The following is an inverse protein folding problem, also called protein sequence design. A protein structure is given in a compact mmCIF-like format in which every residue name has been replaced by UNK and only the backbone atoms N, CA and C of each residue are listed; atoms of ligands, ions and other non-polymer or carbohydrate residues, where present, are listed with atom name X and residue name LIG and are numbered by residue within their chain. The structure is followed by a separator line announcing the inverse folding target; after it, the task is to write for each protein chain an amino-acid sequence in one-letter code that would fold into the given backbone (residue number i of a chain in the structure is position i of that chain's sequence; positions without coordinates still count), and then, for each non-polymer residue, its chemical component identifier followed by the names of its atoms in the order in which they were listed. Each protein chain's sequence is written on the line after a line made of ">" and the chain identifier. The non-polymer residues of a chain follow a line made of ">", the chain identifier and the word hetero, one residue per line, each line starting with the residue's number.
data_IF_188432844037
#
_entry.id   IF_188432844037
#
_cell.length_a   1.000
_cell.length_b   1.000
_cell.length_c   1.000
_cell.angle_alpha   90.00
_cell.angle_beta   90.00
_cell.angle_gamma   90.00
#
_symmetry.space_group_name_H-M   'P 1'
#
loop_
_entity.id
_entity.type
_entity.pdbx_description
1 polymer ?
#
# COMPACT_ATOMS: atom_id res chain seq x y z
N UNK A 1 -0.30 12.82 -44.35
CA UNK A 1 0.67 12.22 -43.60
C UNK A 1 -0.06 11.18 -42.94
N UNK A 2 0.05 10.14 -43.45
CA UNK A 2 -1.16 8.55 -43.02
C UNK A 2 -0.46 8.01 -41.20
N UNK A 3 -1.19 8.60 -40.25
CA UNK A 3 -0.91 7.92 -39.31
C UNK A 3 -1.03 6.27 -39.06
N UNK A 4 0.15 6.00 -39.05
CA UNK A 4 0.83 4.25 -38.81
C UNK A 4 0.26 4.21 -37.43
N UNK A 5 -1.34 3.49 -37.31
CA UNK A 5 -1.86 3.13 -36.21
C UNK A 5 -1.29 1.84 -35.60
N UNK A 6 -0.41 1.79 -34.33
CA UNK A 6 0.42 1.01 -33.61
C UNK A 6 0.14 -0.47 -32.88
N UNK A 7 -0.32 -1.44 -33.53
CA UNK A 7 -0.78 -2.27 -32.13
C UNK A 7 -0.18 -2.81 -31.66
N UNK A 8 1.41 -2.92 -31.91
CA UNK A 8 1.88 -4.11 -30.72
C UNK A 8 3.43 -3.09 -30.86
N UNK A 9 3.63 -2.89 -29.71
CA UNK A 9 5.46 -2.17 -29.44
C UNK A 9 6.34 -2.63 -28.34
N UNK A 10 6.98 -2.89 -29.04
CA UNK A 10 8.75 -3.08 -28.09
C UNK A 10 8.39 -2.54 -26.84
N UNK A 11 8.84 -2.93 -25.71
CA UNK A 11 8.73 -2.50 -24.26
C UNK A 11 10.43 -2.77 -24.19
N UNK A 12 10.39 -1.32 -23.63
CA UNK A 12 11.38 -0.41 -23.13
C UNK A 12 12.58 -0.91 -22.52
N UNK A 13 11.99 -1.86 -21.44
CA UNK A 13 12.20 -2.65 -20.30
C UNK A 13 13.14 -4.43 -20.81
N UNK A 14 11.94 -4.91 -21.08
CA UNK A 14 12.23 -6.53 -21.63
C UNK A 14 12.46 -7.04 -23.02
N UNK A 15 12.46 -5.68 -23.63
CA UNK A 15 12.42 -6.00 -24.89
C UNK A 15 11.29 -6.83 -25.86
N UNK A 16 10.42 -7.41 -25.52
CA UNK A 16 9.18 -7.77 -25.56
C UNK A 16 7.98 -6.92 -26.83
N UNK A 17 7.97 -8.31 -28.02
CA UNK A 17 6.39 -6.76 -28.83
C UNK A 17 5.35 -7.28 -28.29
N UNK A 18 4.98 -6.34 -27.69
CA UNK A 18 3.57 -6.58 -26.97
C UNK A 18 2.28 -5.57 -27.13
N UNK A 19 1.17 -6.10 -27.32
CA UNK A 19 0.00 -5.40 -28.00
C UNK A 19 -0.38 -4.32 -26.64
N UNK A 20 -0.47 -3.06 -27.09
CA UNK A 20 -0.58 -1.83 -26.70
C UNK A 20 -1.55 -1.92 -25.03
N UNK A 21 -2.43 -2.44 -25.42
CA UNK A 21 -3.02 -2.83 -23.67
C UNK A 21 -2.05 -3.23 -22.76
N UNK A 22 -0.87 -3.85 -22.98
CA UNK A 22 0.08 -3.91 -22.03
C UNK A 22 0.62 -3.57 -21.42
N UNK A 23 0.45 -1.53 -22.15
CA UNK A 23 1.28 -0.55 -21.71
C UNK A 23 -0.08 0.45 -21.23
N UNK A 24 0.51 0.52 -20.11
CA UNK A 24 -0.47 1.74 -19.46
C UNK A 24 -0.85 2.94 -19.93
N UNK A 25 -2.19 3.64 -19.97
CA UNK A 25 -2.72 4.53 -21.03
C UNK A 25 -2.18 6.09 -19.95
N UNK A 26 -1.57 6.57 -20.60
CA UNK A 26 -1.44 8.19 -19.96
C UNK A 26 -2.67 9.31 -20.26
N UNK A 27 -2.99 9.41 -18.60
CA UNK A 27 -4.00 10.04 -18.73
C UNK A 27 -3.61 11.65 -18.86
N UNK A 28 -4.72 12.40 -19.46
CA UNK A 28 -4.32 13.93 -19.91
C UNK A 28 -4.66 14.36 -18.29
N UNK A 29 -3.44 15.37 -17.84
CA UNK A 29 -3.80 16.10 -16.68
C UNK A 29 -5.10 17.09 -16.97
N UNK A 30 -6.06 17.29 -15.73
CA UNK A 30 -7.22 18.21 -15.90
C UNK A 30 -6.63 19.37 -16.22
N UNK A 31 -5.55 19.69 -15.59
CA UNK A 31 -5.14 21.13 -15.63
C UNK A 31 -4.65 21.95 -16.50
N UNK A 32 -4.35 20.87 -17.85
CA UNK A 32 -3.90 21.26 -19.13
C UNK A 32 -1.98 21.42 -18.97
N UNK A 33 -1.54 21.60 -17.97
CA UNK A 33 -0.06 21.67 -17.87
C UNK A 33 0.75 20.78 -18.12
N UNK A 34 1.32 20.98 -19.19
CA UNK A 34 2.20 19.61 -19.75
C UNK A 34 3.82 19.71 -18.94
N UNK A 35 3.56 19.04 -17.70
CA UNK A 35 5.27 18.58 -17.20
C UNK A 35 6.11 17.53 -17.65
N UNK A 36 6.71 18.19 -18.58
CA UNK A 36 8.06 17.70 -19.30
C UNK A 36 7.61 17.34 -20.38
N UNK A 37 8.72 16.73 -21.43
CA UNK A 37 8.56 16.39 -22.21
C UNK A 37 7.78 14.72 -22.69
N UNK A 38 6.71 14.76 -23.16
CA UNK A 38 5.71 13.44 -23.63
C UNK A 38 7.27 11.97 -23.86
N UNK A 39 7.09 11.22 -23.08
CA UNK A 39 7.30 10.05 -23.62
C UNK A 39 7.10 8.67 -23.37
N UNK A 40 6.37 9.08 -24.89
CA UNK A 40 5.33 8.00 -25.04
C UNK A 40 5.52 7.57 -26.54
N UNK A 41 4.04 6.66 -26.62
CA UNK A 41 3.49 6.61 -27.74
C UNK A 41 1.90 6.65 -28.03
N UNK A 42 1.45 6.72 -29.12
CA UNK A 42 0.07 6.82 -29.86
C UNK A 42 -0.10 5.54 -30.18
N UNK A 43 -1.23 4.94 -29.33
CA UNK A 43 -1.79 3.54 -29.76
C UNK A 43 -2.37 3.52 -31.19
N UNK A 44 -2.83 2.53 -31.41
CA UNK A 44 -4.40 2.22 -32.84
C UNK A 44 -5.74 2.90 -32.28
N UNK A 45 -5.93 3.18 -31.32
CA UNK A 45 -7.03 3.78 -30.67
C UNK A 45 -6.46 5.45 -30.18
N UNK A 46 -5.87 6.05 -30.94
CA UNK A 46 -5.37 7.59 -30.50
C UNK A 46 -5.14 7.72 -29.10
N UNK A 47 -4.98 6.88 -28.13
CA UNK A 47 -4.49 6.73 -26.70
C UNK A 47 -3.30 7.00 -26.95
N UNK A 48 -2.46 7.99 -25.86
CA UNK A 48 -1.23 8.09 -25.50
C UNK A 48 -0.43 6.87 -24.48
N UNK A 49 0.17 6.40 -24.75
CA UNK A 49 0.72 4.80 -24.11
C UNK A 49 2.20 5.23 -23.37
N UNK A 50 2.73 4.52 -22.47
CA UNK A 50 4.43 4.73 -21.71
C UNK A 50 4.93 3.40 -22.72
N UNK A 51 6.08 3.55 -22.78
CA UNK A 51 6.73 3.36 -23.78
C UNK A 51 7.11 1.70 -22.45
N UNK A 52 7.31 1.33 -21.33
CA UNK A 52 7.24 0.34 -20.27
C UNK A 52 5.99 -0.21 -20.31
N UNK A 53 5.97 -1.76 -20.59
CA UNK A 53 5.10 -2.19 -20.36
C UNK A 53 4.61 -2.26 -18.50
N UNK A 54 3.10 -2.61 -18.66
CA UNK A 54 2.35 -2.35 -16.98
C UNK A 54 3.69 -3.93 -15.92
N UNK A 55 3.57 -5.03 -17.18
CA UNK A 55 4.37 -5.98 -15.66
C UNK A 55 5.75 -5.46 -15.93
N UNK A 56 6.80 -4.84 -16.52
CA UNK A 56 7.84 -4.14 -15.88
C UNK A 56 7.88 -2.93 -15.01
N UNK A 57 6.44 -2.38 -15.30
CA UNK A 57 6.82 -1.38 -14.19
C UNK A 57 6.33 -2.12 -12.84
N UNK A 58 5.35 -2.55 -13.13
CA UNK A 58 4.82 -3.37 -11.79
C UNK A 58 6.42 -4.24 -10.90
N UNK A 59 7.26 -4.81 -11.72
CA UNK A 59 8.61 -5.33 -11.35
C UNK A 59 9.14 -4.68 -10.75
N UNK A 60 9.48 -3.35 -11.17
CA UNK A 60 10.35 -2.04 -10.97
C UNK A 60 9.95 -1.55 -9.90
N UNK A 61 8.45 -1.55 -9.78
CA UNK A 61 7.65 -1.07 -8.52
C UNK A 61 8.12 -1.78 -7.14
N UNK A 62 7.62 -3.18 -7.33
CA UNK A 62 8.14 -4.48 -6.09
C UNK A 62 9.78 -4.19 -5.82
N UNK A 63 10.35 -4.15 -6.86
CA UNK A 63 11.90 -4.13 -6.93
C UNK A 63 12.60 -2.44 -5.43
N UNK A 64 11.44 -1.52 -6.04
CA UNK A 64 11.84 -0.91 -5.17
C UNK A 64 11.49 -0.59 -3.43
N UNK A 65 10.29 -1.12 -3.62
CA UNK A 65 9.75 -1.73 -2.59
C UNK A 65 10.29 -2.56 -1.38
N UNK A 66 10.88 -3.50 -2.45
CA UNK A 66 11.46 -4.46 -1.28
C UNK A 66 12.89 -3.40 -1.24
N UNK A 67 13.63 -3.28 -1.98
CA UNK A 67 14.86 -2.41 -1.16
C UNK A 67 14.91 -0.87 -0.43
N UNK A 68 14.03 -0.47 -0.53
CA UNK A 68 13.58 0.55 0.44
C UNK A 68 12.03 1.20 1.04
N UNK A 69 11.54 -0.23 1.78
CA UNK A 69 9.84 -0.13 2.16
C UNK A 69 9.34 1.39 2.77
N UNK A 70 10.04 2.17 3.96
CA UNK A 70 8.96 2.89 4.20
C UNK A 70 8.81 3.94 3.60
N UNK A 71 9.37 4.76 2.54
CA UNK A 71 8.99 6.11 2.02
C UNK A 71 7.71 5.16 1.43
N UNK A 72 7.37 3.91 0.69
CA UNK A 72 6.23 3.63 0.35
C UNK A 72 5.24 3.12 1.03
N UNK A 73 5.53 2.96 2.27
CA UNK A 73 4.22 2.74 3.28
C UNK A 73 3.96 4.14 3.77
N UNK A 74 5.13 4.86 3.75
CA UNK A 74 4.32 6.53 4.21
C UNK A 74 3.53 6.99 3.03
N UNK A 75 4.22 6.72 1.93
CA UNK A 75 2.81 7.48 0.80
C UNK A 75 1.96 6.57 0.59
N UNK A 76 1.41 5.45 1.36
CA UNK A 76 0.41 4.66 0.99
C UNK A 76 -0.60 5.29 2.37
N UNK A 77 0.39 5.72 3.66
CA UNK A 77 -0.64 6.20 4.58
C UNK A 77 -1.09 7.67 4.67
N UNK A 78 -0.18 8.28 3.79
CA UNK A 78 -0.39 9.52 3.61
C UNK A 78 -1.65 9.94 2.58
N UNK A 79 -1.60 9.12 1.57
CA UNK A 79 -3.01 8.61 0.50
C UNK A 79 -4.33 8.29 1.13
N UNK A 80 -4.29 7.18 2.63
CA UNK A 80 -5.36 7.36 3.03
C UNK A 80 -5.67 8.08 4.20
N UNK A 81 -4.82 8.74 4.97
CA UNK A 81 -5.03 9.80 5.63
C UNK A 81 -5.87 10.96 4.48
N UNK A 82 -5.65 11.06 3.48
CA UNK A 82 -6.30 12.64 2.63
C UNK A 82 -7.58 11.85 2.02
N UNK A 83 -7.77 10.33 1.96
CA UNK A 83 -9.16 9.79 2.00
C UNK A 83 -9.96 9.81 3.25
N UNK A 84 -9.26 9.94 3.89
CA UNK A 84 -10.45 9.90 5.13
C UNK A 84 -10.74 10.90 5.68
N UNK A 85 -9.40 12.02 5.27
CA UNK A 85 -9.65 13.52 6.06
C UNK A 85 -9.28 13.57 7.33
N UNK A 86 -8.08 12.77 7.59
CA UNK A 86 -7.91 12.30 8.71
C UNK A 86 -5.86 13.24 8.91
N UNK A 87 -5.65 13.57 9.99
CA UNK A 87 -3.58 14.05 10.17
C UNK A 87 -3.22 13.37 9.97
N UNK A 88 -2.21 13.83 9.46
CA UNK A 88 -1.31 12.81 8.87
C UNK A 88 0.43 13.68 9.03
N UNK A 89 1.49 13.38 10.05
CA UNK A 89 2.92 13.78 9.98
C UNK A 89 3.75 13.01 10.13
N UNK A 90 3.26 11.79 10.35
CA UNK A 90 4.51 11.04 9.88
C UNK A 90 5.65 11.11 9.14
N UNK A 91 7.12 10.99 9.44
CA UNK A 91 8.41 10.98 9.21
C UNK A 91 9.05 9.81 8.51
N UNK A 92 9.78 9.71 7.72
CA UNK A 92 11.10 8.42 7.80
C UNK A 92 11.34 7.98 8.95
N UNK A 93 12.09 8.74 10.13
CA UNK A 93 12.48 8.94 11.23
C UNK A 93 11.54 8.33 12.25
N UNK A 94 10.56 8.90 12.02
CA UNK A 94 9.56 8.54 13.09
C UNK A 94 9.10 6.76 12.59
N UNK A 95 9.09 6.62 11.35
CA UNK A 95 8.86 4.93 11.40
C UNK A 95 10.12 4.25 11.44
N UNK A 96 10.86 4.82 11.37
CA UNK A 96 12.37 3.95 12.01
C UNK A 96 12.20 3.94 12.93
N UNK A 97 12.19 4.81 13.66
CA UNK A 97 12.07 4.62 15.66
C UNK A 97 10.91 3.29 16.16
N UNK A 98 9.93 3.49 15.66
CA UNK A 98 8.87 2.32 15.49
C UNK A 98 8.91 1.02 15.75
N UNK A 99 9.95 0.97 14.69
CA UNK A 99 10.47 -0.05 14.31
C UNK A 99 11.27 -0.66 14.99
N UNK A 100 12.58 0.15 15.10
CA UNK A 100 13.31 0.14 16.35
C UNK A 100 13.09 -0.50 17.80
N UNK A 101 12.09 0.34 18.09
CA UNK A 101 11.28 0.03 18.92
C UNK A 101 10.31 -1.12 19.42
N UNK A 102 9.56 -1.78 18.18
CA UNK A 102 8.83 -2.87 18.31
C UNK A 102 9.07 -3.96 19.21
N UNK A 103 8.53 -4.26 19.51
CA UNK A 103 8.59 -5.52 20.72
C UNK A 103 8.26 -6.51 19.44
N UNK A 104 9.21 -8.28 20.33
CA UNK A 104 9.12 -8.82 18.89
C UNK A 104 7.55 -9.85 19.69
N UNK A 105 7.33 -9.40 20.76
CA UNK A 105 5.84 -9.88 21.13
C UNK A 105 4.74 -8.84 20.96
N UNK A 106 4.06 -9.47 19.84
CA UNK A 106 2.29 -8.48 19.94
C UNK A 106 1.97 -7.98 20.95
N UNK A 107 1.66 -6.78 21.58
CA UNK A 107 1.02 -6.43 22.72
C UNK A 107 -0.30 -6.52 22.56
N UNK A 108 -1.04 -6.88 21.76
CA UNK A 108 -2.20 -7.43 21.99
C UNK A 108 -2.38 -7.98 21.88
N UNK A 109 -2.14 -9.38 21.27
CA UNK A 109 -1.88 -10.82 21.04
C UNK A 109 -1.28 -11.86 21.99
N UNK A 110 -0.65 -10.77 22.33
CA UNK A 110 1.16 -12.20 23.47
C UNK A 110 1.81 -13.31 22.03
N UNK A 111 1.58 -13.19 20.99
CA UNK A 111 2.37 -14.15 20.35
C UNK A 111 3.40 -13.36 19.42
N UNK A 112 4.34 -14.17 19.58
CA UNK A 112 5.36 -13.73 18.77
C UNK A 112 5.60 -13.24 17.19
N UNK A 113 5.81 -12.46 16.71
CA UNK A 113 6.11 -11.72 15.76
C UNK A 113 7.39 -11.33 15.32
N UNK A 114 7.42 -11.90 13.74
CA UNK A 114 8.63 -11.83 13.06
C UNK A 114 9.11 -10.28 12.10
N UNK A 115 9.92 -9.19 13.18
CA UNK A 115 10.36 -8.22 12.73
C UNK A 115 11.13 -8.25 11.55
N UNK A 116 11.20 -9.02 11.08
CA UNK A 116 12.14 -9.43 9.88
C UNK A 116 11.20 -9.25 8.63
N UNK A 117 9.90 -9.60 8.52
CA UNK A 117 8.47 -9.98 7.79
C UNK A 117 7.98 -8.96 7.84
N UNK A 118 8.16 -7.75 8.29
CA UNK A 118 7.20 -6.48 9.06
C UNK A 118 6.54 -6.18 7.41
N UNK A 119 7.31 -6.02 6.16
CA UNK A 119 6.73 -5.34 4.87
C UNK A 119 6.55 -7.05 4.25
N UNK A 120 6.88 -7.67 4.50
CA UNK A 120 5.77 -9.11 3.74
C UNK A 120 4.32 -9.22 3.70
N UNK A 121 4.00 -8.82 4.91
CA UNK A 121 2.56 -8.94 5.09
C UNK A 121 1.93 -10.44 4.76
N UNK A 122 2.64 -11.27 4.69
CA UNK A 122 2.41 -12.69 4.31
C UNK A 122 1.92 -13.59 5.53
N UNK A 123 1.76 -13.42 6.01
CA UNK A 123 0.76 -14.31 7.82
C UNK A 123 0.39 -13.35 8.64
N UNK A 124 -0.17 -14.33 9.81
CA UNK A 124 -0.60 -13.60 10.89
C UNK A 124 -0.05 -12.85 12.05
N UNK A 125 1.57 -13.38 11.82
CA UNK A 125 2.38 -13.38 12.59
C UNK A 125 3.41 -11.94 12.00
N UNK A 126 2.88 -11.89 10.70
CA UNK A 126 3.82 -10.63 10.24
C UNK A 126 3.58 -9.10 11.08
N UNK A 127 4.21 -7.99 11.63
CA UNK A 127 4.12 -7.09 12.11
C UNK A 127 3.65 -5.97 11.10
N UNK A 128 2.58 -5.46 11.71
CA UNK A 128 1.55 -4.16 11.01
C UNK A 128 1.61 -3.09 11.78
N UNK A 129 1.10 -1.89 11.28
CA UNK A 129 1.36 -0.93 11.65
C UNK A 129 -0.20 -0.42 11.68
N UNK A 130 -0.83 -0.38 13.18
CA UNK A 130 -2.28 -0.30 13.42
C UNK A 130 -1.85 1.06 14.08
N UNK A 131 -3.49 1.96 13.86
CA UNK A 131 -3.44 3.51 14.44
C UNK A 131 -4.01 3.06 15.45
N UNK A 132 -3.90 3.54 16.78
CA UNK A 132 -4.63 3.25 18.26
C UNK A 132 -5.67 3.76 18.30
N UNK A 133 -5.68 5.13 17.58
CA UNK A 133 -7.66 5.70 17.54
C UNK A 133 -7.72 6.20 15.82
N UNK A 134 -8.37 5.29 14.98
CA UNK A 134 -8.72 6.11 13.77
C UNK A 134 -8.85 7.43 13.00
N UNK A 135 -9.29 8.06 14.03
CA UNK A 135 -9.89 9.48 14.25
C UNK A 135 -8.58 10.17 14.24
N UNK A 136 -7.49 10.11 14.60
CA UNK A 136 -6.30 11.17 15.36
C UNK A 136 -5.54 10.66 13.97
N UNK A 137 -5.52 9.95 13.18
CA UNK A 137 -5.22 10.12 12.11
C UNK A 137 -3.53 9.21 12.11
N UNK A 138 -2.79 9.33 11.01
CA UNK A 138 -1.14 8.87 10.92
C UNK A 138 -0.09 9.69 11.66
N UNK A 139 -0.04 9.76 13.08
CA UNK A 139 1.36 10.68 13.58
C UNK A 139 1.61 9.61 14.58
N UNK A 140 3.12 10.03 15.37
CA UNK A 140 3.58 8.84 15.70
C UNK A 140 3.37 8.43 16.85
N UNK A 141 2.58 9.53 17.94
CA UNK A 141 1.96 8.88 19.21
C UNK A 141 0.91 8.27 18.66
N UNK A 142 0.40 7.96 17.91
CA UNK A 142 -0.86 7.05 17.32
C UNK A 142 -0.37 6.08 16.62
N UNK A 143 0.43 5.67 16.47
CA UNK A 143 0.86 4.09 15.43
C UNK A 143 1.33 3.63 16.81
N UNK A 144 0.85 2.59 16.33
CA UNK A 144 1.61 0.65 16.88
C UNK A 144 1.94 -0.22 15.98
N UNK A 145 2.96 -0.73 16.40
CA UNK A 145 2.97 -2.38 15.44
C UNK A 145 2.90 -3.43 16.61
N UNK A 146 1.53 -3.88 16.20
CA UNK A 146 0.87 -4.74 15.87
C UNK A 146 1.12 -6.11 15.51
N UNK A 147 0.73 -7.34 15.71
CA UNK A 147 0.68 -8.72 14.60
C UNK A 147 -0.63 -8.06 13.81
N UNK A 148 -0.34 -8.85 12.30
CA UNK A 148 -1.29 -8.85 11.10
C UNK A 148 -2.54 -9.02 11.65
N UNK A 149 -2.67 -10.36 12.29
CA UNK A 149 -4.19 -10.38 13.07
C UNK A 149 -4.67 -9.90 13.51
N UNK A 150 -4.16 -9.31 14.95
CA UNK A 150 -4.36 -8.32 15.47
C UNK A 150 -5.08 -7.23 14.77
N UNK A 151 -4.24 -6.52 14.38
CA UNK A 151 -5.09 -5.54 13.24
C UNK A 151 -5.85 -5.74 12.67
N UNK A 152 -6.31 -7.11 12.02
CA UNK A 152 -7.14 -7.32 11.20
C UNK A 152 -8.64 -7.59 12.03
N UNK A 153 -8.12 -8.29 13.27
CA UNK A 153 -9.06 -8.16 14.55
C UNK A 153 -9.81 -7.31 14.73
N UNK A 154 -8.96 -5.88 14.84
CA UNK A 154 -9.16 -4.74 15.41
C UNK A 154 -9.70 -3.66 14.25
N UNK A 155 -9.54 -4.15 13.09
CA UNK A 155 -9.82 -3.03 11.63
C UNK A 155 -10.07 -1.55 12.26
N UNK A 156 -11.94 -1.23 11.83
CA UNK A 156 -11.88 -0.28 12.25
C UNK A 156 -12.85 -0.21 13.08
N UNK A 157 -13.09 -1.32 14.21
CA UNK A 157 -13.97 -1.22 15.34
C UNK A 157 -12.99 -0.88 16.35
N UNK A 158 -14.26 0.25 17.20
CA UNK A 158 -14.17 0.50 18.76
C UNK A 158 -13.95 -0.96 19.88
N UNK A 159 -13.22 -0.16 21.08
CA UNK A 159 -12.59 -1.46 21.45
C UNK A 159 -14.06 -1.96 22.37
N UNK A 160 -15.32 -1.15 22.96
CA UNK A 160 -16.44 -1.40 22.73
C UNK A 160 -17.24 -2.29 22.01
N UNK A 161 -17.24 -2.50 20.71
CA UNK A 161 -17.73 -2.92 19.71
C UNK A 161 -16.89 -4.54 20.02
N UNK A 162 -15.92 -4.38 19.94
CA UNK A 162 -14.85 -5.65 20.10
C UNK A 162 -15.78 -6.41 21.18
N UNK A 163 -15.33 -5.71 22.71
CA UNK A 163 -15.87 -6.33 23.64
C UNK A 163 -17.34 -7.25 23.31
N UNK A 164 -18.11 -6.63 22.92
CA UNK A 164 -19.76 -7.10 22.62
C UNK A 164 -19.87 -8.24 21.54
N UNK A 165 -18.60 -8.63 20.87
CA UNK A 165 -18.43 -9.49 19.99
C UNK A 165 -18.08 -10.50 20.56
N UNK A 166 -16.91 -10.12 21.33
CA UNK A 166 -16.37 -11.43 22.26
C UNK A 166 -17.54 -11.60 23.54
N UNK A 167 -17.84 -11.00 24.13
CA UNK A 167 -19.11 -11.55 25.08
C UNK A 167 -20.03 -12.24 24.54
N UNK A 168 -20.52 -11.72 23.72
CA UNK A 168 -21.58 -12.96 22.67
C UNK A 168 -21.07 -14.26 22.13
N UNK A 169 -19.63 -14.36 21.57
CA UNK A 169 -19.66 -15.85 21.44
C UNK A 169 -19.14 -16.51 22.66
N UNK A 170 -18.62 -15.45 23.59
CA UNK A 170 -18.26 -16.83 25.29
C UNK A 170 -19.65 -16.64 25.48
N UNK A 171 -20.65 -16.17 25.04
CA UNK A 171 -21.79 -16.77 26.46
C UNK A 171 -22.58 -17.91 25.16
N UNK A 172 -22.34 -17.65 23.63
CA UNK A 172 -22.35 -19.31 23.28
C UNK A 172 -21.90 -19.81 23.85
N UNK A 173 -20.58 -20.24 23.73
CA UNK A 173 -19.76 -21.11 23.99
C UNK A 173 -20.19 -21.75 25.59
N UNK A 174 -20.25 -21.34 26.17
CA UNK A 174 -20.42 -21.58 27.97
C UNK A 174 -21.94 -22.28 27.57
N UNK A 175 -22.88 -22.03 26.45
CA UNK A 175 -24.46 -22.65 26.45
C UNK A 175 -24.38 -24.21 25.68
N UNK A 176 -22.93 -24.38 25.19
CA UNK A 176 -22.90 -25.80 24.67
C UNK A 176 -22.47 -27.04 25.99
#
# INVERSE_FOLDING_TARGET
>A
MTIKFIENKLCKTCGNKLHFKNFRKIKANKTGQKKGKFQGWTDSEGGKRFTTCAKCEKDRANKRYRVNPIPQLIFGFRNRAKKQNVPFNLTVEDMKDLIKNAADMCPALGVKMEIAKLFANDSNYSPSFDRIDPKKGYIKSNIVIVSNRANRIKSDATVDEIRKVADFYEKLLKNK
#
